data_IF_338209253983
#
_entry.id   IF_338209253983
#
_cell.length_a   1.000
_cell.length_b   1.000
_cell.length_c   1.000
_cell.angle_alpha   90.00
_cell.angle_beta   90.00
_cell.angle_gamma   90.00
#
_symmetry.space_group_name_H-M   'P 1'
#
loop_
_entity.id
_entity.type
_entity.pdbx_description
1 polymer ?
#
# COMPACT_ATOMS: atom_id res chain seq x y z
N UNK A 1 -4.60 4.77 -9.26
CA UNK A 1 -4.02 4.19 -9.81
C UNK A 1 -3.05 5.56 -10.73
N UNK A 2 -1.63 5.52 -10.20
CA UNK A 2 -0.44 6.43 -10.80
C UNK A 2 0.20 5.18 -11.35
N UNK A 3 0.11 4.75 -12.36
CA UNK A 3 0.98 3.98 -13.55
C UNK A 3 2.36 4.50 -13.33
N UNK A 4 3.10 4.52 -13.72
CA UNK A 4 4.79 5.01 -13.87
C UNK A 4 4.22 5.08 -15.36
N UNK A 5 3.96 6.72 -15.76
CA UNK A 5 3.81 7.26 -17.07
C UNK A 5 4.95 8.12 -16.76
N UNK A 6 5.83 8.02 -17.20
CA UNK A 6 6.96 8.55 -17.88
C UNK A 6 6.22 9.75 -18.68
N UNK A 7 5.73 10.69 -18.27
CA UNK A 7 6.00 11.68 -18.67
C UNK A 7 6.93 12.50 -19.42
N UNK A 8 7.42 12.40 -20.78
CA UNK A 8 8.21 13.10 -21.66
C UNK A 8 8.41 14.67 -20.93
N UNK A 9 9.03 15.02 -20.89
CA UNK A 9 9.41 16.85 -20.59
C UNK A 9 8.45 17.53 -22.21
N UNK A 10 8.49 16.80 -23.14
CA UNK A 10 7.76 17.43 -24.13
C UNK A 10 6.27 17.85 -24.48
N UNK A 11 5.43 16.93 -23.69
CA UNK A 11 4.15 17.14 -23.85
C UNK A 11 3.81 17.59 -22.48
N UNK A 12 2.32 18.43 -22.87
CA UNK A 12 1.98 18.66 -21.56
C UNK A 12 0.83 18.34 -21.15
N UNK A 13 0.46 18.11 -19.70
CA UNK A 13 -0.35 17.30 -18.18
C UNK A 13 -1.59 17.26 -19.48
N UNK A 14 -1.91 18.03 -20.18
CA UNK A 14 -3.69 17.96 -20.66
C UNK A 14 -3.04 16.69 -22.09
N UNK A 15 -1.89 17.10 -23.07
CA UNK A 15 -2.13 16.48 -23.67
C UNK A 15 -0.91 14.41 -23.58
N UNK A 16 -0.80 14.33 -22.35
CA UNK A 16 -0.80 13.07 -21.33
C UNK A 16 -1.84 12.79 -20.93
N UNK A 17 -2.94 13.01 -20.37
CA UNK A 17 -4.18 12.79 -20.20
C UNK A 17 -5.18 12.28 -21.27
N UNK A 18 -5.14 13.18 -22.09
CA UNK A 18 -5.31 13.06 -23.58
C UNK A 18 -5.45 12.14 -24.18
N UNK A 19 -3.90 11.67 -24.31
CA UNK A 19 -3.50 10.24 -25.38
C UNK A 19 -3.84 8.85 -24.45
N UNK A 20 -3.80 9.29 -22.98
CA UNK A 20 -4.68 8.17 -22.13
C UNK A 20 -5.69 7.88 -21.62
N UNK A 21 -6.45 8.60 -22.54
CA UNK A 21 -7.97 9.25 -22.28
C UNK A 21 -8.58 8.87 -20.80
N UNK A 22 -7.77 9.40 -20.06
CA UNK A 22 -7.95 9.63 -18.71
C UNK A 22 -9.05 11.09 -18.77
N UNK A 23 -10.54 10.72 -18.09
CA UNK A 23 -11.01 11.79 -17.92
C UNK A 23 -10.48 12.94 -16.43
N UNK A 24 -10.62 13.97 -16.90
CA UNK A 24 -10.31 15.31 -15.99
C UNK A 24 -10.89 16.44 -15.92
N UNK A 25 -10.89 17.16 -14.80
CA UNK A 25 -12.07 18.31 -14.56
C UNK A 25 -11.27 19.16 -14.28
N UNK A 26 -11.22 20.52 -14.57
CA UNK A 26 -10.11 21.69 -14.53
C UNK A 26 -10.93 22.82 -13.73
N UNK A 27 -10.50 23.79 -12.91
CA UNK A 27 -10.86 25.19 -12.97
C UNK A 27 -11.71 24.57 -11.45
N UNK A 28 -11.86 23.71 -10.91
CA UNK A 28 -12.50 23.34 -9.68
C UNK A 28 -11.72 23.84 -8.19
N UNK A 29 -12.36 24.43 -7.49
CA UNK A 29 -11.70 24.78 -6.08
C UNK A 29 -11.55 23.61 -5.28
N UNK A 30 -10.11 22.98 -5.57
CA UNK A 30 -9.96 22.14 -4.21
C UNK A 30 -9.84 21.99 -3.48
N UNK A 31 -9.79 23.49 -2.96
CA UNK A 31 -9.59 23.73 -1.39
C UNK A 31 -10.91 23.83 -0.32
N UNK A 32 -11.86 23.93 -1.20
CA UNK A 32 -13.19 23.67 -0.92
C UNK A 32 -13.69 22.18 -0.76
N UNK A 33 -13.18 21.43 -1.67
CA UNK A 33 -13.46 20.25 -1.68
C UNK A 33 -12.54 19.44 -0.83
N UNK A 34 -11.35 19.85 -0.58
CA UNK A 34 -10.49 19.22 0.63
C UNK A 34 -11.36 19.34 2.11
N UNK A 35 -11.88 20.75 2.13
CA UNK A 35 -12.23 21.13 3.66
C UNK A 35 -13.36 20.23 3.38
N UNK A 36 -14.23 20.00 2.29
CA UNK A 36 -16.00 19.58 2.75
C UNK A 36 -15.50 17.80 2.35
N UNK A 37 -14.36 17.30 2.14
CA UNK A 37 -14.03 15.57 2.36
C UNK A 37 -13.66 15.89 3.88
N UNK A 38 -12.70 16.58 4.72
CA UNK A 38 -12.54 16.45 5.69
C UNK A 38 -13.34 16.57 6.99
N UNK A 39 -14.80 17.52 6.87
CA UNK A 39 -15.55 17.68 7.50
C UNK A 39 -16.64 16.58 7.16
N UNK A 40 -16.88 15.76 6.34
CA UNK A 40 -17.85 14.99 6.08
C UNK A 40 -17.50 13.88 5.81
N UNK A 41 -15.86 13.38 5.84
CA UNK A 41 -15.05 12.27 5.64
C UNK A 41 -15.06 11.79 3.91
N UNK A 42 -14.67 10.39 3.69
CA UNK A 42 -14.40 9.84 2.12
C UNK A 42 -15.83 9.54 1.75
N UNK A 43 -15.74 10.11 0.45
CA UNK A 43 -17.67 9.59 -0.34
C UNK A 43 -17.19 9.26 -1.87
N UNK A 44 -18.19 8.23 -2.32
CA UNK A 44 -17.68 7.96 -3.69
C UNK A 44 -17.92 9.48 -4.51
N UNK A 45 -17.80 9.78 -5.31
CA UNK A 45 -17.88 10.66 -6.47
C UNK A 45 -17.79 9.88 -7.77
N UNK A 46 -18.27 11.01 -8.66
CA UNK A 46 -18.29 11.10 -10.32
C UNK A 46 -17.57 12.35 -10.65
N UNK A 47 -16.67 11.48 -12.21
CA UNK A 47 -16.88 12.46 -13.00
C UNK A 47 -17.38 12.27 -13.78
N UNK A 48 -17.97 13.29 -14.56
CA UNK A 48 -18.86 12.54 -16.34
C UNK A 48 -18.41 13.65 -17.35
N UNK A 49 -17.92 13.13 -18.55
CA UNK A 49 -17.92 13.94 -20.16
C UNK A 49 -18.95 14.15 -20.34
N UNK A 50 -20.19 13.62 -20.57
CA UNK A 50 -20.97 13.17 -21.09
C UNK A 50 -21.72 14.29 -20.19
N UNK A 51 -22.87 15.49 -21.49
CA UNK A 51 -23.83 16.40 -21.42
C UNK A 51 -24.97 15.78 -20.30
N UNK A 52 -24.96 16.84 -19.08
CA UNK A 52 -25.84 15.79 -17.72
C UNK A 52 -27.77 16.42 -17.87
N UNK A 53 -28.30 15.66 -18.67
CA UNK A 53 -29.84 16.37 -18.72
C UNK A 53 -30.33 16.70 -17.01
N UNK A 54 -30.11 16.05 -16.07
CA UNK A 54 -30.18 15.75 -14.93
C UNK A 54 -29.33 14.98 -13.84
N UNK A 55 -29.54 16.04 -12.89
CA UNK A 55 -28.38 15.81 -11.90
C UNK A 55 -29.36 14.47 -10.86
N UNK A 56 -30.65 14.03 -10.81
CA UNK A 56 -31.45 13.05 -10.31
C UNK A 56 -30.53 11.90 -10.96
N UNK A 57 -30.37 11.83 -12.60
CA UNK A 57 -29.64 10.74 -13.09
C UNK A 57 -28.65 10.45 -12.26
N UNK A 58 -27.44 11.57 -12.61
CA UNK A 58 -26.44 10.76 -11.67
C UNK A 58 -26.28 10.15 -10.24
N UNK A 59 -27.06 11.39 -9.38
CA UNK A 59 -27.08 10.62 -7.82
C UNK A 59 -27.39 8.95 -8.31
N UNK A 60 -28.88 9.08 -9.00
CA UNK A 60 -28.87 7.39 -8.80
C UNK A 60 -27.95 6.49 -9.18
N UNK A 61 -27.00 7.03 -10.34
CA UNK A 61 -26.08 6.04 -10.60
C UNK A 61 -24.98 6.06 -9.64
N UNK A 62 -24.66 7.33 -8.86
CA UNK A 62 -23.56 7.62 -7.70
C UNK A 62 -24.39 6.51 -6.69
N UNK A 63 -25.47 6.60 -6.08
CA UNK A 63 -25.93 5.24 -4.97
C UNK A 63 -25.75 4.27 -5.74
N UNK A 64 -25.21 3.63 -6.51
CA UNK A 64 -24.89 2.26 -6.94
C UNK A 64 -23.42 1.76 -6.49
N UNK A 65 -23.17 2.92 -6.72
CA UNK A 65 -21.56 2.65 -6.38
C UNK A 65 -21.41 1.83 -4.70
N UNK A 66 -20.73 0.82 -4.80
CA UNK A 66 -20.86 0.18 -3.38
C UNK A 66 -19.65 1.07 -2.77
N UNK A 67 -19.92 1.32 -1.04
CA UNK A 67 -19.02 1.46 -0.41
C UNK A 67 -17.60 0.61 -0.43
N UNK A 68 -16.42 1.84 0.47
CA UNK A 68 -15.25 1.06 0.13
C UNK A 68 -15.53 -0.12 1.09
N UNK A 69 -15.98 0.02 2.31
CA UNK A 69 -16.08 -1.28 3.25
C UNK A 69 -16.48 -2.19 2.94
N UNK A 70 -15.74 -3.81 3.00
CA UNK A 70 -15.82 -4.88 2.61
C UNK A 70 -15.75 -5.09 0.75
N UNK A 71 -14.90 -4.05 0.02
CA UNK A 71 -14.81 -3.94 -0.98
C UNK A 71 -13.35 -4.40 -1.39
N UNK A 72 -13.17 -5.93 -1.77
CA UNK A 72 -11.79 -6.65 -2.00
C UNK A 72 -11.14 -5.76 -3.71
N UNK A 73 -9.97 -5.55 -3.70
CA UNK A 73 -10.03 -4.70 -5.07
C UNK A 73 -8.61 -5.53 -5.57
N UNK A 74 -7.85 -5.71 -4.85
CA UNK A 74 -6.77 -6.49 -4.99
C UNK A 74 -6.61 -7.34 -5.87
N UNK A 75 -7.61 -8.34 -6.11
CA UNK A 75 -7.71 -9.37 -7.28
C UNK A 75 -8.15 -8.65 -8.68
N UNK A 76 -8.52 -7.00 -8.57
CA UNK A 76 -8.69 -6.32 -10.01
C UNK A 76 -7.20 -6.21 -10.40
N UNK A 77 -6.47 -5.95 -9.38
CA UNK A 77 -4.82 -5.22 -10.00
C UNK A 77 -3.94 -5.89 -10.00
N UNK A 78 -3.90 -7.07 -9.37
CA UNK A 78 -2.86 -8.12 -9.09
C UNK A 78 -2.68 -8.67 -10.68
N UNK A 79 -1.28 -9.60 -10.77
CA UNK A 79 -1.13 -10.19 -11.61
C UNK A 79 -1.78 -11.52 -12.04
N UNK A 80 -2.12 -11.64 -13.17
CA UNK A 80 -2.82 -13.13 -13.72
C UNK A 80 -1.69 -14.36 -13.45
N UNK A 81 -0.73 -14.28 -13.57
CA UNK A 81 0.54 -15.37 -13.61
C UNK A 81 1.78 -14.46 -12.59
N UNK A 82 2.60 -15.48 -12.34
CA UNK A 82 3.85 -15.33 -11.60
C UNK A 82 4.45 -14.47 -12.71
N UNK A 83 5.78 -13.42 -12.09
CA UNK A 83 6.66 -13.19 -13.59
C UNK A 83 8.02 -12.88 -12.44
N UNK A 84 9.10 -12.64 -12.88
CA UNK A 84 10.39 -12.11 -12.39
C UNK A 84 10.38 -11.02 -13.15
N UNK A 85 11.31 -10.38 -11.99
CA UNK A 85 11.57 -8.50 -11.28
C UNK A 85 13.23 -8.54 -11.31
N UNK A 86 14.41 -7.89 -11.99
CA UNK A 86 15.30 -7.66 -11.58
C UNK A 86 16.30 -8.63 -12.25
N UNK A 87 17.72 -8.54 -11.78
CA UNK A 87 18.70 -9.54 -12.09
C UNK A 87 18.57 -10.61 -11.65
N UNK A 88 18.61 -12.22 -12.89
CA UNK A 88 18.41 -13.56 -11.91
C UNK A 88 19.65 -13.95 -11.12
N UNK A 89 20.83 -13.32 -11.23
CA UNK A 89 22.22 -13.44 -10.79
C UNK A 89 22.17 -12.55 -9.59
N UNK A 90 21.33 -12.16 -9.14
CA UNK A 90 21.05 -11.31 -8.05
C UNK A 90 20.92 -11.87 -6.66
N UNK A 91 22.01 -11.46 -5.72
CA UNK A 91 22.18 -12.37 -4.43
C UNK A 91 21.47 -12.74 -3.59
N UNK A 92 19.86 -12.01 -3.24
CA UNK A 92 18.71 -12.41 -2.33
C UNK A 92 17.69 -12.53 -3.67
N UNK A 93 16.66 -13.73 -3.18
CA UNK A 93 15.07 -13.75 -3.90
C UNK A 93 14.37 -13.58 -2.65
N UNK A 94 13.32 -12.57 -3.53
CA UNK A 94 12.59 -12.21 -2.64
C UNK A 94 11.34 -12.70 -3.43
N UNK A 95 10.11 -13.61 -2.19
CA UNK A 95 8.89 -13.57 -3.23
C UNK A 95 7.81 -12.45 -2.75
N UNK A 96 7.25 -12.05 -3.60
CA UNK A 96 5.96 -11.16 -3.61
C UNK A 96 4.99 -11.70 -3.64
N UNK A 97 3.95 -11.17 -2.66
CA UNK A 97 2.61 -11.39 -2.83
C UNK A 97 2.12 -10.07 -3.51
N UNK A 98 1.33 -10.29 -4.54
CA UNK A 98 1.02 -9.09 -5.72
C UNK A 98 -0.51 -8.64 -5.04
N UNK A 99 -0.54 -7.62 -4.14
CA UNK A 99 -2.20 -6.64 -4.32
C UNK A 99 -2.17 -5.72 -4.37
N UNK A 100 -1.16 -5.26 -5.78
CA UNK A 100 -1.64 -4.26 -6.52
C UNK A 100 -0.69 -3.60 -6.41
N UNK A 101 1.15 -4.48 -6.84
CA UNK A 101 2.43 -3.79 -6.53
C UNK A 101 2.70 -2.39 -7.06
N UNK A 102 3.27 -1.70 -6.35
CA UNK A 102 3.66 -0.50 -7.00
C UNK A 102 5.26 -0.85 -7.84
N UNK A 103 5.30 -0.66 -9.18
CA UNK A 103 6.78 -0.41 -9.96
C UNK A 103 8.33 -0.59 -9.32
N UNK A 104 7.45 0.77 -8.90
CA UNK A 104 8.80 1.37 -7.58
C UNK A 104 9.31 0.47 -6.58
N UNK A 105 8.66 0.25 -5.79
CA UNK A 105 8.79 -1.20 -4.52
C UNK A 105 9.72 -1.96 -5.35
N UNK A 106 9.70 -2.93 -6.74
CA UNK A 106 10.04 -3.37 -6.87
C UNK A 106 11.40 -2.98 -7.39
N UNK A 107 11.38 -1.84 -8.13
CA UNK A 107 12.68 -1.17 -8.77
C UNK A 107 13.26 -1.14 -7.23
N UNK A 108 13.59 -0.47 -6.01
CA UNK A 108 14.10 -0.52 -5.04
C UNK A 108 14.91 -1.15 -4.41
N UNK A 109 14.21 -2.89 -4.58
CA UNK A 109 14.33 -4.18 -4.67
C UNK A 109 15.27 -4.54 -4.97
N UNK A 110 15.25 -4.29 -6.13
CA UNK A 110 16.33 -4.56 -7.62
C UNK A 110 17.90 -3.81 -7.32
N UNK A 111 17.33 -2.78 -6.87
CA UNK A 111 18.48 -1.83 -7.42
C UNK A 111 19.40 -2.47 -5.63
N UNK A 112 18.45 -3.28 -4.58
CA UNK A 112 19.80 -3.71 -3.78
C UNK A 112 20.00 -5.01 -3.78
N UNK A 113 20.17 -5.63 -5.09
CA UNK A 113 20.78 -7.11 -5.52
C UNK A 113 19.52 -7.82 -4.95
N UNK A 114 18.44 -7.20 -4.99
CA UNK A 114 17.07 -8.79 -5.21
C UNK A 114 16.67 -9.23 -6.87
N UNK A 115 16.40 -10.42 -6.61
CA UNK A 115 15.52 -11.18 -7.59
C UNK A 115 13.67 -11.06 -6.83
N UNK A 116 13.18 -10.60 -7.73
CA UNK A 116 11.82 -10.66 -7.26
C UNK A 116 10.91 -11.55 -8.25
N UNK A 117 10.16 -12.97 -7.86
CA UNK A 117 9.75 -13.80 -8.01
C UNK A 117 7.97 -13.02 -7.75
N UNK A 118 7.24 -12.50 -8.62
CA UNK A 118 5.73 -11.83 -8.08
C UNK A 118 4.89 -12.77 -8.45
N UNK A 119 4.02 -13.15 -7.39
CA UNK A 119 3.07 -13.70 -7.01
C UNK A 119 1.67 -13.14 -7.35
N UNK A 120 0.47 -14.01 -7.78
CA UNK A 120 -0.71 -12.92 -7.36
C UNK A 120 -1.54 -13.51 -6.69
N UNK A 121 -2.46 -12.69 -6.12
CA UNK A 121 -2.82 -12.25 -4.81
C UNK A 121 -3.61 -13.66 -4.45
N UNK A 122 -3.93 -14.56 -4.98
CA UNK A 122 -5.00 -15.95 -4.74
C UNK A 122 -3.10 -16.87 -4.76
N UNK A 123 -2.26 -16.87 -4.82
CA UNK A 123 -1.45 -18.14 -4.65
C UNK A 123 -1.08 -18.30 -3.46
N UNK A 124 -0.83 -19.26 -3.53
CA UNK A 124 -0.49 -20.18 -1.93
C UNK A 124 0.82 -20.37 -1.61
N UNK A 125 0.91 -19.86 0.19
CA UNK A 125 2.29 -20.27 0.80
C UNK A 125 2.92 -21.48 -0.15
N UNK A 126 2.71 -22.52 -0.29
CA UNK A 126 3.93 -23.44 -0.41
C UNK A 126 3.90 -23.34 -2.39
N UNK A 127 3.24 -22.61 -3.22
CA UNK A 127 3.98 -22.51 -4.58
C UNK A 127 4.75 -21.33 -4.65
N UNK A 128 4.71 -20.39 -3.62
CA UNK A 128 5.82 -19.14 -3.04
C UNK A 128 7.23 -20.10 -2.33
N UNK A 129 7.09 -20.63 -1.56
CA UNK A 129 7.99 -21.65 -0.87
C UNK A 129 8.76 -22.85 -2.07
N UNK A 130 8.56 -23.05 -2.79
CA UNK A 130 8.60 -23.96 -3.60
C UNK A 130 10.20 -23.24 -4.08
N UNK A 131 10.09 -21.86 -4.56
CA UNK A 131 10.86 -21.34 -5.30
C UNK A 131 11.98 -20.91 -4.85
N UNK A 132 11.95 -21.51 -3.49
CA UNK A 132 13.46 -20.83 -2.29
C UNK A 132 13.36 -19.89 -1.72
N UNK A 133 12.64 -19.10 -1.86
CA UNK A 133 12.96 -17.29 -1.41
C UNK A 133 13.74 -17.13 -0.77
N UNK A 134 14.60 -16.49 -0.05
CA UNK A 134 15.28 -15.71 0.85
C UNK A 134 14.38 -15.40 1.69
N UNK A 135 13.24 -14.29 1.48
CA UNK A 135 12.49 -12.91 1.72
C UNK A 135 11.35 -13.34 1.56
N UNK A 136 9.99 -13.10 2.08
CA UNK A 136 9.00 -12.67 1.52
C UNK A 136 8.69 -10.93 1.76
N UNK A 137 7.51 -10.76 1.02
CA UNK A 137 7.14 -9.28 0.51
C UNK A 137 5.58 -9.31 0.18
N UNK A 138 4.86 -8.45 1.07
CA UNK A 138 3.77 -8.52 0.67
C UNK A 138 3.23 -6.88 0.19
N UNK A 139 3.11 -6.83 -1.17
CA UNK A 139 3.07 -5.62 -1.50
C UNK A 139 1.63 -4.32 -0.80
N UNK A 140 1.66 -2.80 -1.29
CA UNK A 140 0.83 -2.28 -1.46
C UNK A 140 -0.53 -2.58 -2.22
N UNK A 141 -1.38 -2.56 -2.44
CA UNK A 141 -2.61 -2.47 -3.11
C UNK A 141 -4.06 -1.43 -2.11
N UNK A 142 -4.89 -1.92 -3.40
CA UNK A 142 -6.85 -0.73 -3.23
C UNK A 142 -7.10 -1.99 -2.20
N UNK A 143 -8.15 -1.01 -1.91
CA UNK A 143 -9.60 -1.60 -1.04
C UNK A 143 -9.28 -1.94 0.31
N UNK A 144 -10.62 -2.71 1.08
CA UNK A 144 -10.60 -2.94 2.03
C UNK A 144 -10.00 -4.00 2.29
N UNK A 145 -8.52 -4.04 3.67
CA UNK A 145 -7.73 -5.75 3.69
C UNK A 145 -8.74 -6.95 4.48
N UNK A 146 -9.94 -6.41 5.31
CA UNK A 146 -10.60 -7.53 5.76
C UNK A 146 -10.70 -8.71 4.84
N UNK A 147 -11.35 -8.74 3.50
CA UNK A 147 -11.86 -9.64 2.47
C UNK A 147 -10.58 -10.45 1.99
N UNK A 148 -9.33 -10.23 2.45
CA UNK A 148 -8.15 -10.91 1.90
C UNK A 148 -7.96 -11.73 2.43
N UNK A 149 -8.93 -12.67 2.92
CA UNK A 149 -8.66 -13.85 3.67
C UNK A 149 -7.39 -14.84 2.83
N UNK A 150 -7.25 -15.12 1.67
CA UNK A 150 -6.09 -15.76 1.01
C UNK A 150 -4.69 -15.15 1.42
N UNK A 151 -4.82 -13.91 1.20
CA UNK A 151 -3.53 -13.36 1.58
C UNK A 151 -3.41 -12.77 3.39
N UNK A 152 -4.04 -12.96 4.18
CA UNK A 152 -3.83 -13.38 5.70
C UNK A 152 -3.77 -14.22 6.13
N UNK A 153 -4.17 -15.58 5.55
CA UNK A 153 -3.45 -16.88 5.52
C UNK A 153 -2.32 -17.01 5.61
N UNK A 154 -1.90 -16.71 4.17
CA UNK A 154 -0.40 -16.89 3.28
C UNK A 154 0.35 -16.49 4.38
N UNK A 155 -0.20 -14.87 4.64
CA UNK A 155 1.32 -14.16 5.58
C UNK A 155 1.01 -14.79 6.65
N UNK A 156 -0.10 -15.74 7.66
CA UNK A 156 0.27 -16.01 8.73
C UNK A 156 1.00 -17.46 8.43
N UNK A 157 0.93 -18.30 7.49
CA UNK A 157 2.07 -19.36 7.48
C UNK A 157 3.73 -18.87 6.74
N UNK A 158 4.02 -17.63 6.46
CA UNK A 158 4.88 -16.90 6.11
C UNK A 158 5.75 -16.85 7.50
N UNK A 159 5.03 -15.69 8.64
CA UNK A 159 5.56 -15.70 9.52
C UNK A 159 5.96 -17.07 10.21
N UNK A 160 5.35 -18.31 9.97
CA UNK A 160 5.72 -19.39 10.72
C UNK A 160 6.83 -19.81 10.29
N UNK A 161 7.29 -19.18 8.82
CA UNK A 161 8.66 -20.08 8.45
C UNK A 161 9.67 -19.41 9.07
N UNK A 162 9.75 -18.26 10.03
CA UNK A 162 10.57 -17.65 10.31
C UNK A 162 11.83 -16.64 9.24
N UNK A 163 11.51 -16.84 8.06
CA UNK A 163 12.00 -16.21 6.98
C UNK A 163 11.41 -14.58 7.36
N UNK A 164 12.56 -13.78 6.94
CA UNK A 164 11.99 -12.27 6.74
C UNK A 164 10.53 -11.74 5.86
N UNK A 165 10.24 -10.95 6.76
CA UNK A 165 9.13 -10.62 5.96
C UNK A 165 8.72 -8.78 6.32
N UNK A 166 8.42 -8.16 4.70
CA UNK A 166 8.35 -6.79 4.83
C UNK A 166 6.97 -6.48 4.10
N UNK A 167 6.08 -5.33 4.82
CA UNK A 167 4.77 -5.27 4.17
C UNK A 167 4.64 -3.62 4.37
N UNK A 168 4.20 -3.25 2.97
CA UNK A 168 3.85 -1.85 2.70
C UNK A 168 2.36 -1.48 2.28
N UNK A 169 1.83 -0.64 3.22
CA UNK A 169 0.51 0.15 2.59
C UNK A 169 -0.18 -1.53 3.60
N UNK A 170 -1.56 -1.71 2.06
CA UNK A 170 -2.60 -3.15 2.56
C UNK A 170 -1.35 -4.04 2.89
N UNK A 171 0.05 -4.58 2.85
CA UNK A 171 0.53 -5.14 3.35
C UNK A 171 0.81 -5.35 4.90
N UNK A 172 0.69 -4.00 5.31
CA UNK A 172 0.76 -3.62 6.75
C UNK A 172 -0.12 -4.05 7.27
N UNK A 173 -1.28 -4.01 6.54
CA UNK A 173 -2.62 -4.29 7.43
C UNK A 173 -3.09 -5.51 7.15
N UNK A 174 -2.88 -6.18 6.17
CA UNK A 174 -2.84 -7.84 6.25
C UNK A 174 -1.67 -8.27 7.41
N UNK A 175 -0.35 -8.18 7.62
CA UNK A 175 0.56 -8.11 8.30
C UNK A 175 -0.33 -7.97 9.74
N UNK A 176 -0.87 -6.99 10.21
CA UNK A 176 -1.68 -6.66 11.38
C UNK A 176 -2.69 -7.91 11.33
N UNK A 177 -3.66 -7.78 10.55
CA UNK A 177 -4.94 -8.65 10.32
C UNK A 177 -4.15 -10.31 10.77
N UNK A 178 -3.18 -10.67 10.25
CA UNK A 178 -2.16 -11.99 10.43
C UNK A 178 -2.15 -12.22 12.12
N UNK A 179 -1.86 -11.44 12.52
CA UNK A 179 -1.94 -11.20 13.98
C UNK A 179 -2.83 -10.92 15.26
N UNK A 180 -4.29 -10.97 14.29
CA UNK A 180 -5.07 -10.85 15.30
C UNK A 180 -5.44 -8.83 15.56
N UNK A 181 -4.97 -8.51 15.03
CA UNK A 181 -4.85 -6.52 15.08
C UNK A 181 -6.17 -6.79 14.15
N UNK A 182 -7.31 -5.73 14.49
CA UNK A 182 -8.65 -5.52 13.42
C UNK A 182 -7.60 -4.08 12.90
N UNK A 183 -8.90 -3.81 11.70
CA UNK A 183 -8.66 -2.61 10.82
C UNK A 183 -9.89 -1.78 10.79
N UNK A 184 -9.70 -0.44 10.31
CA UNK A 184 -10.98 0.23 10.72
C UNK A 184 -11.01 1.47 9.75
N UNK A 185 -11.99 1.48 8.58
CA UNK A 185 -11.97 2.43 8.00
C UNK A 185 -11.72 4.27 8.46
N UNK A 186 -10.81 4.73 8.14
CA UNK A 186 -10.61 6.21 8.44
C UNK A 186 -11.69 6.94 7.96
N UNK A 187 -12.24 8.53 8.68
CA UNK A 187 -12.75 9.41 8.47
C UNK A 187 -12.76 9.87 7.14
N UNK A 188 -11.43 10.27 6.92
CA UNK A 188 -11.25 10.67 5.32
C UNK A 188 -10.07 10.05 4.89
N UNK A 189 -9.52 9.25 5.62
CA UNK A 189 -8.25 8.62 5.45
C UNK A 189 -6.65 9.56 5.19
N UNK A 190 -5.45 9.05 4.97
CA UNK A 190 -4.06 9.65 4.64
C UNK A 190 -4.04 10.03 3.01
N UNK A 191 -3.89 10.90 2.36
CA UNK A 191 -3.78 10.80 0.89
C UNK A 191 -2.64 12.37 0.66
N UNK A 192 -1.49 12.02 0.41
CA UNK A 192 -0.84 12.97 -0.03
C UNK A 192 0.73 12.63 0.26
N UNK A 193 1.59 13.38 -0.19
CA UNK A 193 3.14 13.36 0.00
C UNK A 193 4.12 14.32 1.04
N UNK A 194 3.24 14.68 1.97
CA UNK A 194 3.38 15.25 2.72
C UNK A 194 3.29 15.32 4.31
N UNK A 195 3.15 13.81 4.53
CA UNK A 195 2.07 13.24 5.79
C UNK A 195 3.59 12.78 6.57
N UNK A 196 3.45 13.61 7.90
CA UNK A 196 4.73 13.05 9.21
C UNK A 196 4.67 12.64 9.43
N UNK A 197 5.48 11.55 9.96
CA UNK A 197 5.61 10.55 11.02
C UNK A 197 6.80 10.66 12.14
N UNK A 198 6.76 10.30 13.20
CA UNK A 198 8.17 9.90 13.99
C UNK A 198 8.38 8.43 14.01
N UNK A 199 9.64 8.04 14.13
CA UNK A 199 10.56 7.08 13.96
C UNK A 199 10.59 7.20 15.52
N UNK A 200 9.87 5.88 16.41
CA UNK A 200 9.80 6.17 17.32
C UNK A 200 11.10 5.43 18.11
N UNK A 201 11.93 4.97 17.10
CA UNK A 201 12.99 4.06 18.11
C UNK A 201 14.34 4.99 17.46
N UNK A 202 14.26 6.22 16.82
CA UNK A 202 15.07 7.20 16.45
C UNK A 202 14.82 8.41 16.96
N UNK A 203 13.51 8.74 17.23
CA UNK A 203 12.99 9.97 17.74
C UNK A 203 12.89 11.01 16.52
N UNK A 204 12.98 10.62 15.36
CA UNK A 204 13.62 11.71 14.34
C UNK A 204 12.10 11.86 13.38
N UNK A 205 11.52 12.79 12.95
CA UNK A 205 10.00 12.93 12.13
C UNK A 205 10.76 12.49 10.70
N UNK A 206 9.79 11.95 10.00
CA UNK A 206 9.95 11.71 8.41
C UNK A 206 8.93 12.19 7.60
N UNK A 207 8.83 12.93 6.73
CA UNK A 207 8.07 13.22 5.70
C UNK A 207 7.67 11.99 4.87
N UNK A 208 6.69 11.74 4.42
CA UNK A 208 6.25 10.25 4.13
C UNK A 208 4.83 10.51 2.76
N UNK A 209 5.00 9.80 2.18
CA UNK A 209 4.44 9.34 1.00
C UNK A 209 2.89 8.85 1.61
N UNK A 210 1.74 9.09 1.88
CA UNK A 210 0.39 8.34 2.15
C UNK A 210 -0.67 8.24 1.31
N UNK A 211 -1.35 7.15 0.88
CA UNK A 211 -2.81 6.97 0.27
C UNK A 211 -3.24 6.01 0.72
N UNK A 212 -3.77 5.68 1.70
CA UNK A 212 -4.79 4.59 2.54
C UNK A 212 -6.08 5.83 3.14
N UNK A 213 -7.20 4.49 2.94
CA UNK A 213 -8.52 4.60 3.71
C UNK A 213 -8.42 4.21 4.78
N UNK A 214 -7.81 3.21 5.00
CA UNK A 214 -7.85 2.01 6.66
C UNK A 214 -6.56 2.16 6.95
N UNK A 215 -6.74 2.25 8.54
CA UNK A 215 -5.78 1.86 9.18
C UNK A 215 -5.54 0.70 10.33
N UNK A 216 -4.84 0.38 10.86
CA UNK A 216 -4.74 -0.57 11.84
C UNK A 216 -5.24 0.07 13.45
N UNK A 217 -5.96 -0.80 14.23
CA UNK A 217 -6.31 -0.30 15.69
C UNK A 217 -5.55 -0.18 16.42
N UNK A 218 -5.43 0.79 17.34
CA UNK A 218 -4.72 0.91 18.31
C UNK A 218 -4.64 0.35 19.34
N UNK A 219 -5.52 0.26 19.87
CA UNK A 219 -5.89 -0.07 21.16
C UNK A 219 -5.31 -1.99 21.09
N UNK A 220 -6.03 -2.32 20.09
CA UNK A 220 -5.57 -3.59 19.60
C UNK A 220 -3.97 -3.81 19.36
N UNK A 221 -3.30 -2.72 18.52
CA UNK A 221 -2.31 -3.26 18.84
C UNK A 221 -1.31 -3.05 20.02
N UNK A 222 -1.69 -1.43 20.83
CA UNK A 222 -0.91 -1.31 22.19
C UNK A 222 -1.18 -2.82 23.25
N UNK A 223 -2.53 -3.80 22.93
CA UNK A 223 -2.47 -4.73 23.95
C UNK A 223 -1.98 -5.84 23.47
N UNK A 224 -1.31 -5.86 22.36
CA UNK A 224 -0.55 -6.82 21.50
C UNK A 224 1.02 -6.92 21.96
N UNK A 225 1.34 -7.27 23.10
CA UNK A 225 2.45 -8.04 23.42
C UNK A 225 3.76 -8.26 22.74
N UNK A 226 3.34 -8.74 21.55
CA UNK A 226 4.54 -9.33 20.14
C UNK A 226 4.45 -8.46 19.33
N UNK A 227 3.98 -7.18 19.38
CA UNK A 227 4.06 -6.03 18.35
C UNK A 227 4.66 -4.74 19.06
N UNK A 228 5.78 -4.00 18.40
CA UNK A 228 6.14 -2.64 19.06
C UNK A 228 5.88 -2.15 17.66
N UNK A 229 5.49 -0.67 18.04
CA UNK A 229 4.85 -0.18 17.25
C UNK A 229 6.41 0.92 17.07
N UNK A 230 6.30 1.04 15.57
CA UNK A 230 7.82 1.56 15.04
C UNK A 230 7.87 3.04 14.76
N UNK A 231 6.55 3.39 13.95
CA UNK A 231 6.49 4.72 13.02
C UNK A 231 4.76 4.90 13.90
N UNK A 232 4.68 6.04 14.25
CA UNK A 232 3.49 7.07 14.30
C UNK A 232 3.23 8.14 13.71
N UNK A 233 2.01 8.42 13.08
CA UNK A 233 1.62 9.89 12.26
C UNK A 233 1.47 10.88 13.65
N UNK A 234 2.00 12.05 13.08
CA UNK A 234 2.15 13.28 13.92
C UNK A 234 0.92 14.06 14.22
N UNK A 235 0.28 13.64 12.72
CA UNK A 235 -0.93 14.97 13.18
C UNK A 235 -2.48 13.99 13.81
N UNK A 236 -2.17 12.74 13.93
CA UNK A 236 -3.70 12.21 14.08
C UNK A 236 -3.42 11.12 15.08
N UNK A 237 -1.71 10.52 15.37
CA UNK A 237 -1.56 9.61 16.31
C UNK A 237 -2.02 7.98 16.16
N UNK A 238 -2.29 8.02 14.37
CA UNK A 238 -2.75 6.25 13.62
C UNK A 238 -1.17 5.59 13.68
N UNK A 239 -1.49 4.77 14.08
CA UNK A 239 -0.24 3.54 13.43
C UNK A 239 0.68 3.58 12.22
N UNK A 240 1.55 4.27 12.23
CA UNK A 240 2.16 4.45 10.89
C UNK A 240 3.34 3.07 10.57
N UNK A 241 3.61 2.15 11.25
CA UNK A 241 4.65 1.22 11.62
C UNK A 241 4.72 0.25 12.38
N UNK A 242 4.59 -1.50 12.64
CA UNK A 242 4.89 -2.09 13.56
C UNK A 242 5.99 -3.22 13.00
N UNK A 243 6.29 -3.78 14.33
CA UNK A 243 7.41 -4.78 13.87
C UNK A 243 6.81 -5.95 15.28
N UNK A 244 6.92 -7.56 14.39
CA UNK A 244 6.86 -8.67 15.31
C UNK A 244 7.69 -8.98 15.72
N UNK A 245 8.01 -8.84 17.35
CA UNK A 245 8.84 -9.21 18.55
C UNK A 245 9.69 -10.47 17.91
N UNK A 246 8.67 -11.78 17.82
CA UNK A 246 9.61 -12.63 17.50
C UNK A 246 9.66 -13.64 16.08
N UNK A 247 9.81 -12.46 15.05
CA UNK A 247 9.65 -12.55 13.96
C UNK A 247 10.83 -11.37 13.37
N UNK A 248 11.01 -12.08 11.94
CA UNK A 248 11.81 -11.21 11.52
C UNK A 248 10.86 -10.76 10.07
N UNK A 249 9.81 -9.46 10.88
CA UNK A 249 8.63 -8.91 9.90
C UNK A 249 8.81 -7.54 10.33
N UNK A 250 8.43 -6.69 9.89
CA UNK A 250 8.43 -5.09 9.89
C UNK A 250 7.16 -4.80 8.84
N UNK A 251 6.44 -3.62 9.33
CA UNK A 251 5.63 -3.19 8.41
C UNK A 251 5.64 -1.84 8.30
N UNK A 252 5.47 -1.03 7.62
CA UNK A 252 4.77 0.57 7.45
C UNK A 252 3.34 0.27 6.74
N UNK A 253 2.90 1.83 6.73
CA UNK A 253 1.84 2.17 6.44
C UNK A 253 1.47 3.11 5.28
N UNK A 254 3.37 3.76 5.22
CA UNK A 254 3.21 4.66 4.22
C UNK A 254 4.13 4.16 3.24
N UNK A 255 4.57 5.04 2.09
CA UNK A 255 4.85 4.49 1.02
C UNK A 255 6.48 4.91 0.52
N UNK A 256 7.27 4.11 1.46
CA UNK A 256 8.91 4.45 1.85
C UNK A 256 9.82 3.90 -0.16
N UNK A 257 9.12 3.82 -1.14
CA UNK A 257 9.41 3.56 -2.06
C UNK A 257 9.23 5.39 -3.38
N UNK A 258 8.17 6.09 -2.38
CA UNK A 258 8.12 7.47 -2.93
C UNK A 258 7.16 7.43 -4.40
N UNK A 259 7.90 8.10 -5.15
CA UNK A 259 7.34 7.87 -6.76
C UNK A 259 5.85 8.26 -6.94
N UNK A 260 5.32 9.42 -6.49
CA UNK A 260 6.31 10.82 -6.01
C UNK A 260 6.21 10.98 -4.59
N UNK A 261 7.06 12.16 -3.91
CA UNK A 261 7.18 11.93 -2.66
C UNK A 261 8.77 12.19 -1.81
N UNK A 262 8.38 12.53 -1.21
CA UNK A 262 10.14 12.32 -0.18
C UNK A 262 10.50 10.99 0.25
N UNK A 263 12.23 11.23 0.23
CA UNK A 263 12.85 9.46 0.23
C UNK A 263 13.08 9.57 1.64
N UNK A 264 12.88 9.83 2.39
CA UNK A 264 13.19 10.11 4.43
C UNK A 264 13.33 8.71 4.57
N UNK A 265 12.59 7.67 4.13
CA UNK A 265 12.37 6.70 4.71
C UNK A 265 12.15 5.33 3.76
N UNK A 266 13.36 5.64 3.08
CA UNK A 266 13.84 5.05 1.85
C UNK A 266 14.97 3.74 2.53
N UNK A 267 15.26 4.21 3.21
CA UNK A 267 16.28 3.16 4.36
C UNK A 267 15.58 2.25 5.02
N UNK A 268 14.08 1.80 4.49
CA UNK A 268 13.48 0.60 5.47
C UNK A 268 13.85 -0.92 4.49
N UNK A 269 14.08 -0.23 3.21
CA UNK A 269 14.55 -1.28 2.14
C UNK A 269 15.82 -1.60 2.32
N UNK A 270 16.53 -0.88 2.83
CA UNK A 270 18.23 -1.20 3.65
C UNK A 270 18.16 -2.02 4.56
N UNK A 271 16.83 -1.86 6.03
CA UNK A 271 17.27 -2.36 6.53
C UNK A 271 16.27 -4.01 6.85
N UNK A 272 15.29 -4.73 5.71
CA UNK A 272 14.77 -5.19 4.98
C UNK A 272 15.55 -5.91 4.23
N UNK A 273 17.02 -5.94 3.48
CA UNK A 273 18.02 -6.39 3.32
C UNK A 273 18.86 -6.76 4.25
N UNK A 274 19.33 -5.94 5.08
CA UNK A 274 20.23 -6.58 6.34
C UNK A 274 19.66 -7.61 7.39
N UNK A 275 17.93 -7.47 7.20
CA UNK A 275 17.11 -8.44 7.80
C UNK A 275 17.90 -9.95 7.21
N UNK A 276 17.88 -9.87 6.07
CA UNK A 276 18.03 -11.41 4.99
C UNK A 276 19.32 -11.82 5.43
N UNK A 277 20.44 -10.59 5.43
CA UNK A 277 21.54 -11.46 6.38
C UNK A 277 22.12 -11.63 7.23
N UNK A 278 21.05 -11.51 8.25
CA UNK A 278 21.03 -12.18 9.66
C UNK A 278 20.99 -13.90 9.89
#
# INVERSE_FOLDING_TARGET
FICDLKISLASSLFDFLSSNKIVCISDVDTRALVSYIRDNGAMNAVISTESIDSIDKIKKQLSKVPSMNGLELASRVSTNKPYYFGDENSKYKIAVLDLGVKMNILKNLSKRNAYMKVFPHNSKYEDMKKWNPDAYFISNGPGDPEPLSNAINVTKEILNSKKPLFGICLGHQVIALANGIKTYKMHNGHRGINHPVINLKTGKGEITSQNHGFAIDKEDTEKNKNIEITHMHLNDDTIAGIKINDKQCFSVQFHPEASAGPHDSSYLFDEFIDMIEK
#
